data_IF_966579691806
#
_entry.id   IF_966579691806
#
_cell.length_a   1.000
_cell.length_b   1.000
_cell.length_c   1.000
_cell.angle_alpha   90.00
_cell.angle_beta   90.00
_cell.angle_gamma   90.00
#
_symmetry.space_group_name_H-M   'P 1'
#
loop_
_entity.id
_entity.type
_entity.pdbx_description
1 polymer ?
#
# COMPACT_ATOMS: atom_id res chain seq x y z
N UNK A 1 6.13 15.44 -26.87
CA UNK A 1 6.24 15.33 -25.40
C UNK A 1 4.92 15.53 -24.53
N UNK A 2 4.17 14.28 -24.44
CA UNK A 2 2.82 14.22 -24.16
C UNK A 2 2.34 15.35 -23.15
N UNK A 3 1.29 15.99 -23.21
CA UNK A 3 0.55 17.23 -22.46
C UNK A 3 -0.11 16.93 -20.91
N UNK A 4 0.18 15.17 -21.03
CA UNK A 4 -0.69 14.21 -19.73
C UNK A 4 -0.06 14.80 -18.61
N UNK A 5 -1.14 15.30 -17.47
CA UNK A 5 -1.28 15.93 -16.55
C UNK A 5 -1.10 14.28 -15.32
N UNK A 6 0.13 14.27 -15.07
CA UNK A 6 0.49 13.03 -13.76
C UNK A 6 -0.78 12.78 -12.94
N UNK A 7 -1.27 13.63 -12.53
CA UNK A 7 -2.48 13.74 -11.55
C UNK A 7 -3.79 12.73 -12.61
N UNK A 8 -3.72 12.43 -13.44
CA UNK A 8 -4.25 11.83 -14.70
C UNK A 8 -4.13 10.55 -14.30
N UNK A 9 -2.81 10.10 -14.27
CA UNK A 9 -2.62 8.77 -14.21
C UNK A 9 -2.35 8.38 -12.93
N UNK A 10 -2.22 9.17 -11.72
CA UNK A 10 -2.83 8.65 -10.52
C UNK A 10 -3.63 8.08 -10.31
N UNK A 11 -5.08 9.41 -10.60
CA UNK A 11 -6.66 8.80 -10.77
C UNK A 11 -6.80 7.30 -11.08
N UNK A 12 -6.88 7.01 -12.32
CA UNK A 12 -6.39 6.11 -13.47
C UNK A 12 -6.23 5.14 -12.90
N UNK A 13 -4.58 4.89 -12.16
CA UNK A 13 -4.22 3.85 -11.37
C UNK A 13 -5.32 3.87 -10.23
N UNK A 14 -5.69 4.82 -9.13
CA UNK A 14 -6.62 4.19 -8.14
C UNK A 14 -8.39 3.71 -8.61
N UNK A 15 -8.66 4.12 -9.36
CA UNK A 15 -9.64 3.70 -10.27
C UNK A 15 -9.75 2.56 -10.57
N UNK A 16 -8.25 1.78 -11.10
CA UNK A 16 -7.91 0.21 -11.62
C UNK A 16 -8.14 -0.26 -10.43
N UNK A 17 -7.34 0.06 -9.09
CA UNK A 17 -7.12 -0.53 -7.95
C UNK A 17 -8.47 -0.67 -7.82
N UNK A 18 -9.41 0.37 -7.27
CA UNK A 18 -10.72 0.34 -6.29
C UNK A 18 -11.83 -1.23 -7.17
N UNK A 19 -11.78 -1.32 -8.74
CA UNK A 19 -12.56 -2.00 -9.20
C UNK A 19 -11.71 -3.72 -8.79
N UNK A 20 -10.14 -3.56 -8.44
CA UNK A 20 -9.67 -5.25 -7.81
C UNK A 20 -10.45 -6.25 -7.21
N UNK A 21 -11.48 -5.51 -6.09
CA UNK A 21 -12.30 -6.68 -5.25
C UNK A 21 -13.23 -7.32 -6.30
N UNK A 22 -13.85 -6.23 -7.15
CA UNK A 22 -14.94 -6.72 -8.21
C UNK A 22 -14.24 -7.88 -9.30
N UNK A 23 -12.74 -7.13 -9.89
CA UNK A 23 -12.54 -8.23 -10.51
C UNK A 23 -12.00 -9.62 -9.92
N UNK A 24 -11.77 -9.51 -9.11
CA UNK A 24 -10.97 -10.85 -8.20
C UNK A 24 -12.34 -11.76 -7.94
N UNK A 25 -13.74 -11.14 -7.65
CA UNK A 25 -14.87 -11.57 -7.89
C UNK A 25 -15.19 -12.48 -8.92
N UNK A 26 -15.10 -11.57 -9.84
CA UNK A 26 -15.43 -12.16 -11.42
C UNK A 26 -14.14 -13.54 -12.12
N UNK A 27 -13.24 -13.24 -12.06
CA UNK A 27 -11.66 -13.99 -12.45
C UNK A 27 -10.77 -14.30 -11.60
N UNK A 28 -11.04 -14.06 -10.40
CA UNK A 28 -10.44 -14.76 -9.48
C UNK A 28 -8.97 -14.35 -9.13
N UNK A 29 -7.82 -15.37 -8.62
CA UNK A 29 -6.93 -15.12 -8.01
C UNK A 29 -6.02 -14.00 -8.97
N UNK A 30 -6.48 -14.58 -10.92
CA UNK A 30 -5.66 -13.93 -11.55
C UNK A 30 -6.10 -12.88 -12.03
N UNK A 31 -7.53 -12.71 -12.20
CA UNK A 31 -8.05 -11.22 -11.80
C UNK A 31 -7.56 -10.31 -11.53
N UNK A 32 -7.59 -10.33 -9.77
CA UNK A 32 -6.83 -9.57 -9.01
C UNK A 32 -5.81 -9.18 -9.08
N UNK A 33 -4.74 -10.11 -9.35
CA UNK A 33 -2.82 -10.32 -9.88
C UNK A 33 -2.95 -9.53 -10.99
N UNK A 34 -3.99 -9.16 -12.27
CA UNK A 34 -3.51 -8.25 -13.12
C UNK A 34 -3.95 -7.13 -13.05
N UNK A 35 -4.71 -6.72 -12.17
CA UNK A 35 -5.53 -5.59 -11.69
C UNK A 35 -4.75 -4.48 -10.63
N UNK A 36 -3.94 -5.16 -9.53
CA UNK A 36 -2.93 -4.94 -9.29
C UNK A 36 -1.34 -4.57 -9.83
N UNK A 37 -1.33 -5.75 -10.72
CA UNK A 37 0.21 -4.93 -11.35
C UNK A 37 -0.31 -3.82 -12.51
N UNK A 38 -1.49 -3.99 -13.37
CA UNK A 38 -1.64 -2.33 -14.06
C UNK A 38 -1.81 -1.47 -13.17
N UNK A 39 -2.26 -1.19 -12.11
CA UNK A 39 -2.52 0.01 -11.29
C UNK A 39 -1.17 0.31 -10.84
N UNK A 40 -0.09 -0.80 -10.41
CA UNK A 40 0.74 -0.70 -9.47
C UNK A 40 2.35 0.02 -10.94
N UNK A 41 1.65 -0.43 -11.89
CA UNK A 41 2.79 0.21 -13.00
C UNK A 41 2.39 1.42 -13.22
N UNK A 42 1.05 1.91 -13.06
CA UNK A 42 0.56 3.19 -13.54
C UNK A 42 1.10 4.34 -12.76
N UNK A 43 0.87 3.49 -11.22
CA UNK A 43 1.12 4.67 -10.10
C UNK A 43 2.85 4.55 -10.55
N UNK A 44 3.51 3.90 -10.79
CA UNK A 44 5.15 3.58 -11.07
C UNK A 44 5.62 4.63 -11.81
N UNK A 45 4.49 5.24 -13.46
CA UNK A 45 4.76 6.03 -14.38
C UNK A 45 4.61 7.40 -14.04
N UNK A 46 3.18 7.40 -13.01
CA UNK A 46 3.10 9.63 -12.82
C UNK A 46 4.05 9.87 -12.17
N UNK A 47 4.96 8.84 -11.21
CA UNK A 47 5.91 9.50 -10.30
C UNK A 47 7.57 10.03 -11.21
N UNK A 48 7.56 9.45 -12.25
CA UNK A 48 8.55 9.22 -13.18
C UNK A 48 8.05 10.55 -14.66
N UNK A 49 6.36 10.19 -14.78
CA UNK A 49 6.20 11.38 -15.73
C UNK A 49 6.38 12.73 -14.70
N UNK A 50 6.09 12.82 -13.54
CA UNK A 50 6.05 14.61 -12.82
C UNK A 50 7.26 14.73 -12.43
N UNK A 51 8.00 13.78 -12.20
CA UNK A 51 9.76 14.14 -12.37
C UNK A 51 10.48 14.49 -13.70
N UNK A 52 10.02 13.57 -15.01
CA UNK A 52 10.88 14.46 -15.84
C UNK A 52 10.35 15.61 -16.54
N UNK A 53 9.05 15.69 -16.67
CA UNK A 53 8.15 16.79 -17.00
C UNK A 53 8.54 18.48 -15.92
N UNK A 54 8.93 18.14 -14.44
CA UNK A 54 8.83 19.16 -13.78
C UNK A 54 7.96 19.74 -13.08
N UNK A 55 6.61 18.71 -13.00
CA UNK A 55 5.80 18.95 -12.41
C UNK A 55 5.49 18.50 -10.80
N UNK A 56 6.15 18.27 -9.81
CA UNK A 56 6.84 18.16 -8.99
C UNK A 56 5.74 18.93 -8.02
N UNK A 57 4.54 18.51 -7.71
CA UNK A 57 3.81 19.72 -6.83
C UNK A 57 3.66 18.80 -5.16
N UNK A 58 2.90 20.10 -4.16
CA UNK A 58 2.48 19.87 -3.00
C UNK A 58 0.87 18.92 -3.27
N UNK A 59 0.30 19.35 -4.31
CA UNK A 59 -1.61 19.19 -4.71
C UNK A 59 -0.77 17.61 -5.30
N UNK A 60 -0.18 17.26 -6.00
CA UNK A 60 -0.01 16.36 -6.46
C UNK A 60 0.69 14.98 -4.93
N UNK A 61 1.22 15.11 -4.70
CA UNK A 61 2.01 14.60 -3.47
C UNK A 61 0.77 14.05 -2.83
N UNK A 62 -0.33 15.17 -2.04
CA UNK A 62 -1.08 14.83 -1.11
C UNK A 62 -2.13 13.99 -1.90
N UNK A 63 -2.68 14.05 -3.47
CA UNK A 63 -3.17 13.37 -4.38
C UNK A 63 -2.73 11.78 -3.65
N UNK A 64 -1.23 11.51 -4.56
CA UNK A 64 -0.47 10.22 -4.99
C UNK A 64 -0.53 9.59 -3.69
N UNK A 65 -0.07 10.27 -2.31
CA UNK A 65 -0.71 9.92 -1.24
C UNK A 65 -1.75 9.27 -0.85
N UNK A 66 -2.75 9.81 -0.93
CA UNK A 66 -4.72 9.63 -1.00
C UNK A 66 -4.55 8.53 -1.79
N UNK A 67 -4.65 8.72 -3.18
CA UNK A 67 -4.49 7.10 -4.05
C UNK A 67 -3.70 6.40 -3.64
N UNK A 68 -2.60 5.90 -2.97
CA UNK A 68 -1.77 5.19 -2.09
C UNK A 68 -2.88 4.26 -1.28
N UNK A 69 -3.44 4.94 -0.39
CA UNK A 69 -3.89 4.35 0.72
C UNK A 69 -5.41 3.36 0.05
N UNK A 70 -6.19 4.04 -0.82
CA UNK A 70 -7.05 3.91 -1.36
C UNK A 70 -7.11 2.84 -2.38
N UNK A 71 -5.55 2.08 -3.26
CA UNK A 71 -5.30 1.25 -3.86
C UNK A 71 -4.49 0.24 -2.59
N UNK A 72 -4.11 0.29 -1.69
CA UNK A 72 -3.90 -0.40 -0.66
C UNK A 72 -5.33 -1.62 -0.25
N UNK A 73 -6.10 -0.38 0.05
CA UNK A 73 -7.35 -1.11 0.74
C UNK A 73 -7.48 -1.99 -0.29
N UNK A 74 -7.83 -1.70 -1.65
CA UNK A 74 -8.64 -2.16 -2.31
C UNK A 74 -8.17 -3.51 -2.54
N UNK A 75 -6.65 -3.56 -2.73
CA UNK A 75 -5.55 -4.65 -2.94
C UNK A 75 -5.71 -5.43 -1.34
N UNK A 76 -5.81 -5.35 -0.30
CA UNK A 76 -6.05 -6.31 0.79
C UNK A 76 -7.55 -6.47 0.83
N UNK A 77 -8.80 -5.23 0.08
CA UNK A 77 -9.98 -6.02 0.69
C UNK A 77 -10.50 -7.26 -0.34
N UNK A 78 -9.79 -6.69 -1.69
CA UNK A 78 -9.61 -7.98 -3.03
C UNK A 78 -9.62 -9.66 -2.21
N UNK A 79 -8.40 -9.64 -1.00
CA UNK A 79 -8.46 -11.21 -0.33
C UNK A 79 -9.92 -11.86 0.43
N UNK A 80 -10.73 -10.65 0.82
CA UNK A 80 -11.47 -11.33 1.61
C UNK A 80 -12.80 -12.02 0.20
N UNK A 81 -12.83 -10.90 -0.48
CA UNK A 81 -13.62 -11.58 -1.77
C UNK A 81 -13.09 -13.08 -2.34
N UNK A 82 -11.57 -13.10 -2.41
CA UNK A 82 -11.41 -14.68 -2.51
C UNK A 82 -10.74 -15.46 -1.42
N UNK A 83 -12.09 -15.28 -0.06
CA UNK A 83 -12.03 -16.23 0.78
C UNK A 83 -11.23 -16.29 1.95
N UNK A 84 -10.38 -15.33 1.99
CA UNK A 84 -9.45 -15.16 3.44
C UNK A 84 -10.25 -14.57 3.99
N UNK A 85 -10.13 -15.12 5.84
CA UNK A 85 -11.13 -14.48 6.81
C UNK A 85 -10.52 -13.35 6.79
N UNK A 86 -12.47 -12.03 6.89
CA UNK A 86 -12.52 -10.98 7.63
C UNK A 86 -12.09 -10.47 8.75
N UNK A 87 -11.38 -11.05 9.31
CA UNK A 87 -10.73 -10.95 10.85
C UNK A 87 -9.14 -10.35 10.44
N UNK A 88 -8.58 -11.21 9.23
CA UNK A 88 -7.11 -10.98 9.13
C UNK A 88 -7.19 -10.09 8.07
N UNK A 89 -7.83 -10.08 7.12
CA UNK A 89 -8.39 -9.01 6.12
C UNK A 89 -8.09 -7.57 6.96
N UNK A 90 -9.17 -7.60 7.96
CA UNK A 90 -9.37 -5.99 8.20
C UNK A 90 -8.18 -5.47 9.48
N UNK A 91 -7.69 -6.43 10.05
CA UNK A 91 -5.88 -6.08 10.79
C UNK A 91 -5.32 -5.90 10.01
N UNK A 92 -5.03 -6.52 8.88
CA UNK A 92 -3.95 -6.34 7.43
C UNK A 92 -4.48 -4.80 6.80
N UNK A 93 -5.31 -4.38 7.23
CA UNK A 93 -5.87 -3.17 6.37
C UNK A 93 -5.42 -2.33 7.25
N UNK A 94 -5.72 -2.32 8.78
CA UNK A 94 -5.55 -1.32 9.65
C UNK A 94 -4.24 -1.20 9.96
N UNK A 95 -3.40 -2.14 10.25
CA UNK A 95 -1.73 -2.23 9.93
C UNK A 95 -1.18 -1.21 8.64
N UNK A 96 -1.38 -1.53 7.55
CA UNK A 96 -1.63 -1.19 6.40
C UNK A 96 -1.44 0.32 6.72
N UNK A 97 -2.53 0.88 7.16
CA UNK A 97 -3.18 1.88 6.91
C UNK A 97 -1.91 2.99 8.57
N UNK A 98 -1.74 2.45 9.72
CA UNK A 98 -1.21 2.65 10.65
C UNK A 98 0.35 2.97 9.94
N UNK A 99 1.16 2.20 9.26
CA UNK A 99 2.31 2.46 8.41
C UNK A 99 2.67 3.71 7.94
N UNK A 100 1.28 3.76 7.50
CA UNK A 100 1.71 4.81 6.21
C UNK A 100 0.78 6.57 7.24
N UNK A 101 -0.03 5.89 8.21
CA UNK A 101 -0.24 7.66 8.99
C UNK A 101 1.10 7.76 9.92
N UNK A 102 1.68 7.12 10.56
CA UNK A 102 2.87 6.97 11.69
C UNK A 102 3.89 7.80 10.69
N UNK A 103 4.36 7.26 9.80
CA UNK A 103 4.90 8.30 9.14
C UNK A 103 4.76 9.60 8.41
N UNK A 104 3.46 9.60 8.29
CA UNK A 104 3.09 10.89 7.56
C UNK A 104 2.90 12.37 8.85
N UNK A 105 3.01 11.17 10.05
CA UNK A 105 2.39 12.18 11.51
C UNK A 105 3.59 12.26 11.99
N UNK A 106 4.60 11.77 11.69
CA UNK A 106 5.86 11.83 12.14
C UNK A 106 6.76 12.69 11.43
N UNK A 107 6.79 12.71 10.03
CA UNK A 107 7.21 13.83 9.23
C UNK A 107 6.88 15.00 9.40
N UNK A 108 5.37 14.92 9.58
CA UNK A 108 4.88 16.33 10.19
C UNK A 108 5.49 17.03 11.26
N UNK A 109 5.79 16.30 12.18
CA UNK A 109 6.53 16.72 13.54
C UNK A 109 7.90 16.40 13.06
N UNK A 110 8.83 16.80 12.12
CA UNK A 110 10.29 16.67 11.75
C UNK A 110 11.15 15.59 12.12
N UNK A 111 9.87 14.28 12.49
CA UNK A 111 10.84 12.85 12.40
C UNK A 111 10.83 12.23 10.50
N UNK A 112 12.16 11.83 10.30
CA UNK A 112 12.32 11.29 9.02
C UNK A 112 12.44 9.89 9.31
N UNK A 113 11.49 9.15 8.44
CA UNK A 113 10.77 7.34 8.75
C UNK A 113 11.55 6.58 7.67
N UNK A 114 12.19 7.13 6.80
CA UNK A 114 11.98 6.35 5.72
C UNK A 114 13.41 5.16 5.82
N UNK A 115 13.02 4.12 5.29
CA UNK A 115 13.57 3.07 5.80
C UNK A 115 13.53 2.59 7.35
N UNK A 116 12.79 2.63 7.76
CA UNK A 116 12.40 1.85 9.25
C UNK A 116 11.42 1.24 8.72
N UNK A 117 11.32 -0.11 9.33
CA UNK A 117 10.24 -1.27 9.00
C UNK A 117 10.34 -1.50 7.99
N UNK A 118 10.01 -2.86 7.80
CA UNK A 118 10.58 -4.40 6.81
C UNK A 118 8.82 -3.82 5.95
N UNK A 119 7.98 -3.33 6.28
CA UNK A 119 6.76 -3.65 5.26
C UNK A 119 6.95 -2.17 4.86
N UNK A 120 7.33 -1.49 3.63
CA UNK A 120 7.12 0.03 3.35
C UNK A 120 6.10 -0.52 1.77
N UNK A 121 5.65 0.27 0.89
CA UNK A 121 4.35 0.50 0.68
C UNK A 121 4.96 -0.42 -0.76
N UNK A 122 6.04 -0.80 -1.48
CA UNK A 122 6.42 -1.73 -2.36
C UNK A 122 6.37 -3.11 -1.97
N UNK A 123 7.27 -3.83 -0.55
CA UNK A 123 7.24 -4.76 -0.04
C UNK A 123 5.50 -5.19 0.55
N UNK A 124 4.55 -4.20 0.80
CA UNK A 124 3.02 -4.77 0.82
C UNK A 124 2.94 -4.83 -0.18
N UNK A 125 3.11 -4.84 -1.54
CA UNK A 125 2.17 -4.96 -2.79
C UNK A 125 3.15 -6.27 -2.93
N UNK A 126 4.32 -6.19 -2.76
CA UNK A 126 4.29 -7.70 -3.24
C UNK A 126 4.30 -9.05 -2.40
N UNK A 127 4.34 -8.35 -1.31
CA UNK A 127 3.59 -9.49 -0.01
C UNK A 127 2.03 -9.80 -0.30
N UNK A 128 0.96 -8.54 -1.35
CA UNK A 128 -0.29 -8.98 -0.95
C UNK A 128 -0.12 -9.85 -2.57
N UNK A 129 0.81 -9.77 -3.19
CA UNK A 129 1.31 -10.48 -4.94
C UNK A 129 1.68 -12.03 -4.48
N UNK A 130 2.72 -12.51 -3.44
CA UNK A 130 2.85 -13.40 -3.42
C UNK A 130 1.56 -14.52 -2.16
N UNK A 131 0.90 -13.53 -1.39
CA UNK A 131 -0.06 -14.08 -1.10
C UNK A 131 -1.00 -14.81 -1.66
N UNK A 132 -1.17 -14.25 -2.53
CA UNK A 132 -2.05 -14.53 -3.97
C UNK A 132 -1.70 -15.60 -5.02
N UNK A 133 -0.25 -15.61 -4.96
CA UNK A 133 0.12 -16.68 -5.94
C UNK A 133 0.20 -17.93 -5.24
N UNK A 134 0.81 -17.69 -3.32
CA UNK A 134 1.02 -18.96 -2.97
C UNK A 134 -0.79 -20.10 -2.97
N UNK A 135 -1.29 -18.83 -2.99
CA UNK A 135 -2.95 -19.45 -2.18
C UNK A 135 -3.65 -20.22 -4.18
N UNK A 136 -2.78 -19.97 -5.19
CA UNK A 136 -2.93 -20.45 -6.58
C UNK A 136 -2.84 -22.11 -6.21
N UNK A 137 -1.65 -22.71 -5.07
CA UNK A 137 -1.87 -23.41 -4.85
C UNK A 137 -2.58 -24.12 -3.81
N UNK A 138 -3.25 -23.89 -2.85
CA UNK A 138 -4.37 -24.29 -2.18
C UNK A 138 -4.63 -23.22 -1.36
N UNK A 139 -6.06 -23.45 -0.62
CA UNK A 139 -6.39 -22.27 0.63
C UNK A 139 -5.80 -21.85 1.80
N UNK A 140 -5.16 -23.52 2.34
CA UNK A 140 -4.43 -23.50 3.67
C UNK A 140 -2.91 -22.52 3.54
N UNK A 141 -2.43 -22.42 2.36
CA UNK A 141 -1.44 -21.67 1.70
C UNK A 141 -1.50 -20.42 1.74
N UNK A 142 -2.54 -19.90 1.24
CA UNK A 142 -2.87 -18.92 0.98
C UNK A 142 -3.30 -18.24 2.82
N UNK A 143 -3.93 -18.75 3.23
CA UNK A 143 -4.26 -18.06 4.65
C UNK A 143 -3.21 -18.24 5.47
N UNK A 144 -1.94 -19.56 5.51
CA UNK A 144 -0.87 -19.03 6.32
C UNK A 144 0.17 -17.76 6.03
N UNK A 145 -0.34 -17.43 4.22
CA UNK A 145 0.73 -16.10 4.13
C UNK A 145 0.22 -15.00 4.33
N UNK A 146 -1.37 -14.70 4.43
CA UNK A 146 -2.06 -13.80 4.94
C UNK A 146 -1.64 -13.61 6.17
N UNK A 147 -1.61 -14.67 7.13
CA UNK A 147 -1.33 -14.84 8.83
C UNK A 147 0.18 -13.86 8.70
N UNK A 148 1.27 -14.38 7.98
CA UNK A 148 2.57 -14.09 7.80
C UNK A 148 2.61 -12.44 7.51
N UNK A 149 1.68 -12.38 6.21
CA UNK A 149 1.52 -10.87 6.07
C UNK A 149 0.87 -9.82 6.69
N UNK A 150 0.25 -10.09 7.92
CA UNK A 150 -0.57 -9.38 8.88
C UNK A 150 0.43 -9.10 10.31
N UNK A 151 0.83 -10.60 10.38
CA UNK A 151 2.25 -10.20 11.64
C UNK A 151 3.37 -9.17 10.96
N UNK A 152 3.52 -8.99 9.82
CA UNK A 152 4.82 -8.09 9.31
C UNK A 152 4.49 -6.90 9.20
N UNK A 153 3.21 -6.99 8.66
CA UNK A 153 2.70 -5.26 8.53
C UNK A 153 2.48 -4.53 9.48
N UNK A 154 1.45 -5.39 11.04
CA UNK A 154 1.66 -5.12 12.09
C UNK A 154 2.65 -4.81 13.13
N UNK A 155 4.00 -5.78 12.95
CA UNK A 155 5.33 -5.29 13.54
C UNK A 155 5.83 -4.29 13.08
N UNK A 156 5.82 -4.04 11.62
CA UNK A 156 6.26 -2.50 11.09
C UNK A 156 5.49 -1.69 11.45
N UNK A 157 4.19 -1.40 11.95
CA UNK A 157 3.38 -0.20 12.22
C UNK A 157 3.99 0.07 13.94
N UNK A 158 4.19 -1.16 14.70
CA UNK A 158 4.64 -1.40 16.17
C UNK A 158 6.25 -0.59 16.06
N UNK A 159 7.19 -1.25 14.97
CA UNK A 159 8.50 -0.63 15.16
C UNK A 159 8.32 0.81 14.67
N UNK A 160 8.03 1.43 13.53
CA UNK A 160 8.01 2.73 13.27
C UNK A 160 7.19 3.71 14.42
N UNK A 161 6.41 3.27 15.29
CA UNK A 161 5.65 3.84 16.62
C UNK A 161 6.51 3.98 17.45
N UNK A 162 7.59 3.49 17.62
CA UNK A 162 8.38 2.91 18.65
C UNK A 162 9.61 3.88 18.22
N UNK A 163 10.27 3.75 17.29
CA UNK A 163 10.87 4.88 16.63
C UNK A 163 10.40 5.88 16.88
N UNK A 164 9.59 6.40 16.51
CA UNK A 164 8.87 7.89 16.57
C UNK A 164 8.82 8.19 17.93
N UNK A 165 8.70 7.57 18.56
CA UNK A 165 8.26 8.06 20.31
C UNK A 165 9.90 8.19 20.71
N UNK A 166 10.78 7.40 20.22
CA UNK A 166 12.49 7.65 21.15
C UNK A 166 12.83 8.66 20.05
N UNK A 167 12.24 8.67 18.73
CA UNK A 167 12.82 10.30 18.58
C UNK A 167 12.21 11.40 18.79
N UNK A 168 11.01 11.67 19.19
CA UNK A 168 10.24 12.75 20.17
C UNK A 168 10.65 13.20 21.30
N UNK A 169 11.08 11.80 22.20
CA UNK A 169 11.69 11.92 23.29
C UNK A 169 13.17 12.25 23.39
N UNK A 170 13.96 12.12 22.13
CA UNK A 170 15.54 12.54 22.31
C UNK A 170 15.68 14.14 21.85
N UNK A 171 14.67 14.75 21.09
CA UNK A 171 14.67 16.07 20.29
C UNK A 171 13.81 17.26 21.48
N UNK A 172 13.97 17.00 22.48
CA UNK A 172 13.62 17.99 23.77
C UNK A 172 14.43 19.04 24.54
N UNK A 173 15.38 19.56 23.90
CA UNK A 173 16.03 20.67 24.53
C UNK A 173 14.59 21.88 24.55
N UNK A 174 14.42 21.89 26.14
CA UNK A 174 13.67 23.28 26.49
C UNK A 174 13.94 24.10 25.75
#
# INVERSE_FOLDING_TARGET
RGNIDPNVITILGAVIAVITPLVAYLYGIIGALATIAISSLLDAIDGEVARSLGRVSRKGAFLDSLCDRISDLAYIGSLMVLGVSPVLVYIAAGSSLLISYIRARAESLGIYISGVGLMERGERILGLVVVMLVGMLNREAMDIAMIMFTVLTGYTAIERAVYSVKMLSRGSPQ
#
